data_IF_822383319305
#
_entry.id   IF_822383319305
#
_cell.length_a   1.000
_cell.length_b   1.000
_cell.length_c   1.000
_cell.angle_alpha   90.00
_cell.angle_beta   90.00
_cell.angle_gamma   90.00
#
_symmetry.space_group_name_H-M   'P 1'
#
loop_
_entity.id
_entity.type
_entity.pdbx_description
1 polymer ?
#
# COMPACT_ATOMS: atom_id res chain seq x y z
N UNK A 1 -29.88 9.51 -6.54
CA UNK A 1 -29.96 8.55 -7.61
C UNK A 1 -28.06 8.31 -7.49
N UNK A 2 -27.28 8.91 -8.06
CA UNK A 2 -26.03 9.60 -8.08
C UNK A 2 -25.02 8.74 -6.60
N UNK A 3 -25.61 9.36 -5.71
CA UNK A 3 -24.66 9.05 -4.44
C UNK A 3 -25.06 7.24 -4.21
N UNK A 4 -26.15 6.59 -4.35
CA UNK A 4 -25.93 5.41 -4.46
C UNK A 4 -25.66 4.27 -5.00
N UNK A 5 -25.37 4.86 -6.31
CA UNK A 5 -24.24 4.22 -7.42
C UNK A 5 -22.92 4.76 -6.78
N UNK A 6 -22.81 5.13 -6.70
CA UNK A 6 -21.05 5.56 -5.48
C UNK A 6 -20.97 4.20 -4.73
N UNK A 7 -21.81 4.80 -3.02
CA UNK A 7 -22.08 4.18 -2.72
C UNK A 7 -21.64 2.69 -2.88
N UNK A 8 -22.82 1.90 -3.55
CA UNK A 8 -22.17 0.26 -4.00
C UNK A 8 -21.14 0.48 -4.29
N UNK A 9 -20.81 1.41 -5.64
CA UNK A 9 -19.36 0.90 -6.12
C UNK A 9 -17.85 0.70 -4.89
N UNK A 10 -18.00 1.74 -3.99
CA UNK A 10 -17.17 1.80 -2.96
C UNK A 10 -17.36 0.43 -2.03
N UNK A 11 -18.50 0.06 -1.82
CA UNK A 11 -18.70 -1.19 -0.85
C UNK A 11 -18.46 -2.16 -1.56
N UNK A 12 -18.54 -2.64 -3.05
CA UNK A 12 -18.21 -3.46 -4.31
C UNK A 12 -16.35 -3.81 -3.59
N UNK A 13 -16.01 -2.68 -4.03
CA UNK A 13 -14.58 -2.45 -4.05
C UNK A 13 -13.76 -3.20 -2.24
N UNK A 14 -14.52 -2.47 -1.21
CA UNK A 14 -14.36 -3.15 -0.13
C UNK A 14 -14.62 -4.48 0.32
N UNK A 15 -15.32 -4.72 -0.75
CA UNK A 15 -15.84 -6.52 -0.23
C UNK A 15 -14.36 -7.38 -1.02
N UNK A 16 -13.85 -6.52 -2.26
CA UNK A 16 -12.97 -7.31 -3.08
C UNK A 16 -11.15 -7.24 -2.23
N UNK A 17 -11.32 -6.61 -0.89
CA UNK A 17 -10.76 -6.15 0.28
C UNK A 17 -9.55 -4.82 -0.44
N UNK A 18 -10.20 -4.30 -1.53
CA UNK A 18 -10.09 -2.80 -1.57
C UNK A 18 -10.45 -1.20 -0.88
N UNK A 19 -10.18 -1.28 -0.05
CA UNK A 19 -10.23 0.02 0.93
C UNK A 19 -9.73 1.88 -0.19
N UNK A 20 -10.79 2.15 -1.22
CA UNK A 20 -10.67 3.19 -1.89
C UNK A 20 -9.52 4.69 -1.34
N UNK A 21 -9.65 4.35 0.15
CA UNK A 21 -9.17 6.03 0.60
C UNK A 21 -7.65 5.22 0.94
N UNK A 22 -7.37 4.02 1.43
CA UNK A 22 -6.04 3.67 1.46
C UNK A 22 -5.32 3.60 0.42
N UNK A 23 -5.86 3.20 -0.63
CA UNK A 23 -5.92 2.69 -2.09
C UNK A 23 -5.09 4.24 -2.87
N UNK A 24 -5.89 4.76 -2.49
CA UNK A 24 -5.72 6.48 -3.21
C UNK A 24 -4.34 7.33 -2.21
N UNK A 25 -4.37 6.82 -1.20
CA UNK A 25 -3.38 7.07 -0.03
C UNK A 25 -2.01 6.88 -0.46
N UNK A 26 -2.13 5.40 -1.21
CA UNK A 26 -1.05 4.62 -1.64
C UNK A 26 -0.40 4.86 -3.32
N UNK A 27 -1.58 5.46 -3.54
CA UNK A 27 -1.24 5.81 -5.45
C UNK A 27 -0.28 7.81 -4.88
N UNK A 28 -0.80 7.91 -4.01
CA UNK A 28 -0.33 9.49 -3.96
C UNK A 28 1.19 9.37 -3.31
N UNK A 29 1.54 8.24 -2.63
CA UNK A 29 3.21 7.94 -2.23
C UNK A 29 3.58 7.28 -3.77
N UNK A 30 3.30 6.80 -4.35
CA UNK A 30 3.80 6.37 -5.92
C UNK A 30 4.12 7.27 -6.41
N UNK A 31 2.97 8.01 -6.53
CA UNK A 31 3.01 9.64 -7.52
C UNK A 31 4.30 10.36 -7.07
N UNK A 32 4.42 10.51 -5.50
CA UNK A 32 5.64 11.16 -4.97
C UNK A 32 6.73 10.38 -5.23
N UNK A 33 7.38 9.27 -5.24
CA UNK A 33 8.17 8.71 -5.86
C UNK A 33 8.58 8.91 -6.86
N UNK A 34 7.70 9.14 -8.12
CA UNK A 34 7.93 9.25 -9.53
C UNK A 34 8.42 11.00 -10.13
N UNK A 35 8.25 11.99 -8.80
CA UNK A 35 8.91 13.02 -8.82
C UNK A 35 10.45 13.20 -8.73
N UNK A 36 10.87 12.35 -8.40
CA UNK A 36 12.55 11.84 -8.96
C UNK A 36 12.79 11.56 -10.00
N UNK A 37 14.20 11.84 -10.27
CA UNK A 37 14.35 11.74 -11.57
C UNK A 37 14.51 10.03 -12.14
N UNK A 38 13.39 9.58 -12.79
CA UNK A 38 13.33 7.60 -12.85
C UNK A 38 13.55 7.61 -14.50
N UNK A 39 14.35 6.18 -14.47
CA UNK A 39 14.97 5.85 -16.14
C UNK A 39 13.55 5.27 -16.70
N UNK A 40 12.47 5.35 -16.23
CA UNK A 40 11.14 4.24 -16.20
C UNK A 40 10.47 5.52 -17.27
N UNK A 41 9.98 4.37 -18.21
CA UNK A 41 8.66 4.42 -19.32
C UNK A 41 7.24 4.87 -18.74
N UNK A 42 6.67 5.03 -19.71
CA UNK A 42 5.56 6.20 -19.07
C UNK A 42 4.52 4.66 -18.62
N UNK A 43 4.41 3.48 -19.00
CA UNK A 43 4.04 2.32 -18.41
C UNK A 43 4.35 1.83 -17.33
N UNK A 44 6.00 1.75 -17.29
CA UNK A 44 6.05 1.51 -16.10
C UNK A 44 6.05 2.54 -14.77
N UNK A 45 6.11 3.62 -15.39
CA UNK A 45 5.67 4.64 -14.21
C UNK A 45 3.79 4.59 -13.94
N UNK A 46 3.03 4.07 -14.85
CA UNK A 46 1.77 3.58 -14.25
C UNK A 46 1.74 2.63 -13.68
N UNK A 47 2.35 1.58 -14.44
CA UNK A 47 2.51 0.15 -12.99
C UNK A 47 2.54 0.57 -11.85
N UNK A 48 3.89 1.42 -11.99
CA UNK A 48 4.61 1.84 -10.36
C UNK A 48 3.17 2.10 -9.73
N UNK A 49 3.05 3.38 -9.71
CA UNK A 49 1.62 4.14 -8.90
C UNK A 49 0.46 3.05 -8.56
N UNK A 50 0.32 2.06 -9.76
CA UNK A 50 -0.99 1.62 -9.47
C UNK A 50 -0.35 0.36 -8.39
N UNK A 51 1.02 -0.12 -8.34
CA UNK A 51 1.47 -1.27 -7.91
C UNK A 51 1.52 -0.53 -5.97
N UNK A 52 2.25 0.72 -5.79
CA UNK A 52 1.62 2.10 -4.55
C UNK A 52 0.40 1.54 -3.92
N UNK A 53 -0.68 1.56 -4.70
CA UNK A 53 -2.06 1.54 -4.36
C UNK A 53 -1.88 0.05 -3.62
N UNK A 54 -2.32 -0.79 -4.62
CA UNK A 54 -2.40 -1.94 -3.99
C UNK A 54 -1.57 -2.42 -3.07
N UNK A 55 -0.38 -1.95 -3.13
CA UNK A 55 0.84 -2.48 -1.87
C UNK A 55 0.02 -2.12 -0.57
N UNK A 56 -0.44 -1.05 -1.03
CA UNK A 56 -0.66 -0.14 0.68
C UNK A 56 -2.18 -0.41 1.28
N UNK A 57 -3.10 -1.51 0.04
CA UNK A 57 -3.88 -2.03 0.10
C UNK A 57 -4.23 -2.87 1.23
N UNK A 58 -3.15 -4.00 1.10
CA UNK A 58 -2.82 -5.08 1.52
C UNK A 58 -1.71 -4.88 2.28
N UNK A 59 -0.81 -4.36 2.98
CA UNK A 59 0.25 -4.14 3.49
C UNK A 59 -0.43 -3.07 4.61
N UNK A 60 -1.22 -1.84 4.78
CA UNK A 60 -1.26 -1.42 5.39
C UNK A 60 -2.54 -2.21 6.84
N UNK A 61 -3.75 -3.04 6.58
CA UNK A 61 -3.87 -3.51 7.80
C UNK A 61 -3.25 -4.58 8.28
N UNK A 62 -2.31 -5.14 7.66
CA UNK A 62 -0.80 -5.68 8.60
C UNK A 62 0.15 -5.20 9.47
N UNK A 63 0.58 -3.72 8.79
CA UNK A 63 0.85 -2.90 9.63
C UNK A 63 0.34 -2.11 10.50
N UNK A 64 -1.15 -2.48 10.33
CA UNK A 64 -1.58 -1.41 11.65
C UNK A 64 -1.86 -2.68 12.77
N UNK A 65 -2.09 -3.43 12.55
CA UNK A 65 -2.11 -5.17 13.43
C UNK A 65 -0.68 -5.00 14.25
N UNK A 66 0.25 -4.64 13.87
CA UNK A 66 1.24 -5.05 14.10
C UNK A 66 1.48 -4.11 15.03
N UNK A 67 1.66 -2.50 14.85
CA UNK A 67 2.20 -1.21 15.51
C UNK A 67 0.95 -0.57 16.33
N UNK A 68 0.01 -1.37 16.06
CA UNK A 68 -1.21 -0.72 16.67
C UNK A 68 -1.19 0.47 16.83
N UNK A 69 -1.71 0.90 15.29
CA UNK A 69 -1.57 2.13 14.72
C UNK A 69 -3.37 3.27 15.12
N UNK A 70 -2.83 4.11 15.52
CA UNK A 70 -4.12 5.22 15.41
C UNK A 70 -5.38 5.22 13.40
N UNK A 71 -6.36 5.23 13.58
CA UNK A 71 -7.23 5.31 12.22
C UNK A 71 -5.99 6.62 11.43
N UNK A 72 -5.85 8.04 11.71
CA UNK A 72 -5.27 8.33 11.20
C UNK A 72 -3.72 8.21 10.48
N UNK A 73 -2.94 7.42 11.63
CA UNK A 73 -1.73 7.17 11.33
C UNK A 73 -1.71 5.62 9.80
N UNK A 74 -2.95 5.27 10.11
CA UNK A 74 -3.45 4.15 8.91
C UNK A 74 -2.85 4.84 7.25
N UNK A 75 -3.58 6.08 7.14
CA UNK A 75 -3.60 6.73 6.04
C UNK A 75 -1.85 7.26 5.74
N UNK A 76 -1.33 7.48 6.46
CA UNK A 76 0.38 8.17 6.69
C UNK A 76 1.08 6.54 6.43
N UNK A 77 0.84 5.48 7.10
CA UNK A 77 1.39 4.20 6.74
C UNK A 77 0.91 3.61 5.22
N UNK A 78 -0.17 3.72 4.76
CA UNK A 78 -0.30 3.74 3.50
C UNK A 78 0.26 4.71 1.78
N UNK A 79 0.09 5.70 2.69
CA UNK A 79 0.91 6.48 2.32
C UNK A 79 3.01 6.49 2.19
N UNK A 80 3.41 6.17 2.74
CA UNK A 80 4.80 5.50 2.70
C UNK A 80 4.70 4.84 2.34
N UNK A 81 3.98 3.19 2.31
CA UNK A 81 3.99 2.21 1.81
C UNK A 81 3.68 2.22 0.13
N UNK A 82 3.34 3.12 -0.10
CA UNK A 82 3.26 3.31 -1.85
C UNK A 82 4.69 4.07 -2.18
N UNK A 83 4.91 4.65 -1.29
CA UNK A 83 5.91 5.22 -1.66
C UNK A 83 7.06 4.75 -1.63
N UNK A 84 7.52 3.78 -1.05
CA UNK A 84 8.68 2.09 -0.76
C UNK A 84 7.95 1.79 -1.46
N UNK A 85 6.89 1.34 -2.40
CA UNK A 85 6.10 -0.12 -2.98
C UNK A 85 7.23 -0.93 -3.03
N UNK A 86 7.83 -0.99 -4.01
CA UNK A 86 8.87 -2.23 -4.25
C UNK A 86 9.64 -2.43 -2.84
N UNK A 87 10.66 -1.14 -2.86
CA UNK A 87 11.15 -1.44 -1.39
C UNK A 87 10.69 -2.23 -0.42
N UNK A 88 9.42 -1.50 0.15
CA UNK A 88 8.81 -1.74 1.58
C UNK A 88 8.10 -3.56 1.39
N UNK A 89 7.72 -3.95 0.05
CA UNK A 89 7.58 -5.86 0.00
C UNK A 89 9.16 -6.27 0.31
N UNK A 90 10.05 -5.54 -0.51
CA UNK A 90 11.83 -6.53 -0.31
C UNK A 90 12.20 -6.46 1.23
N UNK A 91 11.39 -4.91 1.98
CA UNK A 91 11.96 -5.29 3.17
C UNK A 91 10.76 -6.04 3.85
N UNK A 92 9.70 -6.07 3.63
CA UNK A 92 8.79 -6.85 4.54
C UNK A 92 9.29 -8.41 4.15
N UNK A 93 9.42 -8.63 3.24
CA UNK A 93 10.10 -9.71 2.94
C UNK A 93 11.69 -10.82 3.96
N UNK A 94 12.12 -9.56 3.80
CA UNK A 94 13.70 -10.10 4.17
C UNK A 94 13.37 -10.00 5.89
N UNK A 95 12.57 -9.09 6.65
CA UNK A 95 12.17 -9.14 7.72
C UNK A 95 11.52 -10.39 8.01
N UNK A 96 10.58 -10.88 7.46
CA UNK A 96 9.77 -12.12 7.83
C UNK A 96 11.15 -13.39 7.94
N UNK A 97 11.90 -13.15 6.90
CA UNK A 97 13.16 -14.24 6.87
C UNK A 97 14.12 -14.36 8.34
N UNK A 98 14.40 -13.13 8.22
CA UNK A 98 15.32 -12.58 9.22
C UNK A 98 14.57 -13.37 10.64
N UNK A 99 13.38 -13.37 11.00
CA UNK A 99 12.32 -13.40 12.01
C UNK A 99 12.61 -15.42 12.13
N UNK A 100 12.05 -15.97 10.74
CA UNK A 100 12.22 -17.66 10.37
C UNK A 100 13.60 -17.83 11.01
N UNK A 101 14.55 -17.31 10.61
CA UNK A 101 16.22 -17.95 10.84
C UNK A 101 16.52 -17.64 12.73
N UNK A 102 15.58 -16.76 13.23
CA UNK A 102 16.26 -16.44 14.33
C UNK A 102 15.18 -17.44 15.47
N UNK A 103 13.79 -17.55 14.87
CA UNK A 103 13.26 -19.03 15.65
C UNK A 103 13.33 -20.54 15.33
N UNK A 104 14.40 -20.72 14.60
CA UNK A 104 14.45 -21.66 14.25
C UNK A 104 15.85 -22.30 14.59
N UNK A 105 16.90 -21.34 15.37
CA UNK A 105 18.07 -21.52 15.80
C UNK A 105 17.65 -20.91 17.51
N UNK A 106 16.69 -21.10 17.96
CA UNK A 106 16.64 -21.21 19.53
C UNK A 106 15.87 -22.48 20.02
#
# INVERSE_FOLDING_TARGET
>A
MKIYILSSIVNTFKEYGIDLIVFTAGIAGGIAVLTKSTKLNRFQKFTTVLSGGFTANYLTPVAAHWLTLSDKAIYGVAFLLGYGGLKSVEALYLLMHARLDKETNN
#
